data_IF_376278033757
#
_entry.id   IF_376278033757
#
_cell.length_a   1.000
_cell.length_b   1.000
_cell.length_c   1.000
_cell.angle_alpha   90.00
_cell.angle_beta   90.00
_cell.angle_gamma   90.00
#
_symmetry.space_group_name_H-M   'P 1'
#
loop_
_entity.id
_entity.type
_entity.pdbx_description
1 polymer ?
#
# COMPACT_ATOMS: atom_id res chain seq x y z
N UNK A 1 -6.44 -15.44 10.63
CA UNK A 1 -5.81 -15.06 11.75
C UNK A 1 -5.78 -14.01 12.02
N UNK A 2 -6.54 -12.88 11.74
CA UNK A 2 -6.40 -11.72 11.30
C UNK A 2 -6.49 -10.91 12.53
N UNK A 3 -5.16 -10.34 12.73
CA UNK A 3 -4.55 -9.96 13.99
C UNK A 3 -5.20 -8.29 13.58
N UNK A 4 -5.83 -7.35 14.03
CA UNK A 4 -5.95 -6.17 13.84
C UNK A 4 -4.62 -5.23 13.76
N UNK A 5 -3.72 -5.15 12.93
CA UNK A 5 -2.80 -4.85 12.60
C UNK A 5 -3.32 -3.11 12.52
N UNK A 6 -2.66 -2.77 14.00
CA UNK A 6 -2.93 -1.22 14.23
C UNK A 6 -1.59 -0.55 13.98
N UNK A 7 -1.92 0.56 12.39
CA UNK A 7 -0.74 1.04 12.14
C UNK A 7 -0.77 2.70 12.63
N UNK A 8 0.12 3.00 12.93
CA UNK A 8 0.23 4.60 13.01
C UNK A 8 0.43 5.10 11.99
N UNK A 9 0.39 6.81 12.09
CA UNK A 9 0.64 7.51 10.96
C UNK A 9 2.60 7.04 10.80
N UNK A 10 2.98 7.02 11.68
CA UNK A 10 4.45 6.88 11.70
C UNK A 10 4.63 5.74 10.74
N UNK A 11 3.95 4.76 11.07
CA UNK A 11 3.93 2.86 10.67
C UNK A 11 3.73 3.48 9.05
N UNK A 12 2.84 3.55 8.65
CA UNK A 12 1.95 4.26 7.36
C UNK A 12 3.54 5.10 6.56
N UNK A 13 4.36 5.98 7.00
CA UNK A 13 5.19 6.68 6.69
C UNK A 13 6.00 5.80 5.96
N UNK A 14 7.13 5.11 7.34
CA UNK A 14 7.34 3.77 7.21
C UNK A 14 7.29 2.46 6.23
N UNK A 15 6.25 2.64 6.12
CA UNK A 15 5.69 1.56 4.69
C UNK A 15 5.97 2.14 3.63
N UNK A 16 5.78 3.24 3.60
CA UNK A 16 5.76 4.12 1.81
C UNK A 16 7.41 3.70 2.02
N UNK A 17 8.39 4.29 2.98
CA UNK A 17 9.51 4.39 2.71
C UNK A 17 10.61 2.42 1.96
N UNK A 18 9.50 2.12 2.57
CA UNK A 18 10.31 0.16 2.29
C UNK A 18 9.57 0.01 0.96
N UNK A 19 8.39 0.36 0.62
CA UNK A 19 7.98 0.40 -0.72
C UNK A 19 9.07 1.10 -2.01
N UNK A 20 9.42 2.64 -1.58
CA UNK A 20 10.42 3.53 -2.55
C UNK A 20 11.75 2.82 -2.59
N UNK A 21 11.93 2.07 -1.34
CA UNK A 21 13.31 1.47 -1.04
C UNK A 21 13.28 0.17 -2.49
N UNK A 22 12.32 -0.67 -1.81
CA UNK A 22 12.53 -2.09 -2.55
C UNK A 22 12.44 -1.71 -4.26
N UNK A 23 11.22 -0.61 -4.48
CA UNK A 23 11.36 -0.14 -6.01
C UNK A 23 12.84 0.54 -6.88
N UNK A 24 13.59 0.83 -5.73
CA UNK A 24 14.62 1.23 -5.78
C UNK A 24 15.57 0.19 -6.41
N UNK A 25 15.71 -0.58 -5.46
CA UNK A 25 16.54 -2.10 -5.42
C UNK A 25 15.64 -2.84 -6.45
N UNK A 26 14.92 -2.96 -6.51
CA UNK A 26 13.97 -3.67 -7.90
C UNK A 26 14.83 -3.35 -9.57
N UNK A 27 14.69 -2.18 -9.45
CA UNK A 27 14.83 -1.49 -11.01
C UNK A 27 16.67 -1.69 -10.21
N UNK A 28 17.51 -1.38 -9.65
CA UNK A 28 18.96 -1.58 -9.48
C UNK A 28 19.67 -2.57 -10.18
N UNK A 29 18.52 -3.81 -9.70
CA UNK A 29 19.28 -5.44 -9.91
C UNK A 29 18.86 -5.46 -11.19
N UNK A 30 17.72 -5.28 -11.99
CA UNK A 30 17.54 -5.26 -13.17
C UNK A 30 18.81 -4.56 -14.26
N UNK A 31 19.23 -3.36 -13.95
CA UNK A 31 19.95 -2.18 -14.60
C UNK A 31 21.55 -3.04 -14.30
N UNK A 32 21.78 -3.59 -13.27
CA UNK A 32 23.09 -4.36 -13.46
C UNK A 32 22.88 -5.50 -13.82
N UNK A 33 21.86 -6.04 -13.97
CA UNK A 33 22.21 -7.75 -14.76
C UNK A 33 22.42 -7.48 -16.19
N UNK A 34 21.63 -5.67 -17.11
CA UNK A 34 22.01 -5.14 -18.09
C UNK A 34 23.68 -4.51 -18.68
N UNK A 35 24.12 -4.26 -17.30
CA UNK A 35 25.70 -3.60 -17.10
C UNK A 35 26.61 -4.81 -17.34
N UNK A 36 25.96 -5.70 -16.66
CA UNK A 36 27.12 -7.09 -16.59
C UNK A 36 27.18 -7.73 -17.99
N UNK A 37 25.82 -7.76 -18.36
CA UNK A 37 25.98 -8.82 -19.70
C UNK A 37 26.45 -7.89 -21.01
N UNK A 38 26.39 -6.49 -21.04
CA UNK A 38 27.14 -6.00 -21.80
C UNK A 38 28.79 -5.82 -21.68
N UNK A 39 29.37 -6.47 -20.57
CA UNK A 39 30.89 -6.09 -20.15
C UNK A 39 31.47 -7.60 -20.36
N UNK A 40 30.84 -8.59 -20.29
CA UNK A 40 30.90 -9.98 -19.90
C UNK A 40 31.26 -10.49 -21.39
N UNK A 41 32.05 -11.99 -21.76
CA UNK A 41 31.82 -12.77 -22.91
C UNK A 41 30.26 -13.00 -23.12
N UNK A 42 29.91 -12.76 -24.56
CA UNK A 42 28.64 -13.28 -24.81
C UNK A 42 28.44 -15.00 -24.40
N UNK A 43 29.10 -15.04 -24.62
CA UNK A 43 28.52 -17.11 -24.39
C UNK A 43 27.99 -16.81 -22.71
N UNK A 44 28.64 -16.31 -21.97
CA UNK A 44 28.05 -15.99 -20.48
C UNK A 44 26.91 -14.89 -20.19
N UNK A 45 27.07 -14.03 -21.33
CA UNK A 45 25.57 -13.00 -21.39
C UNK A 45 24.20 -13.59 -20.90
N UNK A 46 23.78 -14.60 -21.61
CA UNK A 46 22.19 -15.02 -21.28
C UNK A 46 22.08 -15.82 -19.89
N UNK A 47 23.51 -15.92 -18.98
CA UNK A 47 23.48 -16.70 -17.63
C UNK A 47 23.15 -15.50 -16.61
N UNK A 48 23.37 -14.26 -17.15
CA UNK A 48 23.31 -12.83 -15.95
C UNK A 48 21.52 -12.68 -15.63
N UNK A 49 21.25 -13.82 -14.77
CA UNK A 49 19.77 -13.24 -14.20
C UNK A 49 19.15 -12.51 -12.78
N UNK A 50 18.64 -11.85 -12.90
CA UNK A 50 18.57 -10.59 -11.75
C UNK A 50 16.78 -10.99 -11.39
N UNK A 51 16.16 -11.96 -12.38
CA UNK A 51 14.39 -11.91 -12.28
C UNK A 51 14.20 -12.45 -11.09
N UNK A 52 14.50 -13.35 -10.51
CA UNK A 52 14.28 -13.85 -8.68
C UNK A 52 15.22 -12.68 -7.53
N UNK A 53 15.80 -11.98 -7.74
CA UNK A 53 16.41 -11.07 -7.02
C UNK A 53 14.94 -9.99 -6.71
N UNK A 54 14.59 -9.64 -8.67
CA UNK A 54 13.48 -8.49 -8.96
C UNK A 54 12.02 -9.05 -8.48
N UNK A 55 12.18 -10.07 -8.60
CA UNK A 55 10.69 -11.05 -7.29
C UNK A 55 10.41 -10.74 -6.27
N UNK A 56 11.71 -11.11 -6.11
CA UNK A 56 11.55 -11.15 -4.18
C UNK A 56 11.48 -9.52 -3.81
N UNK A 57 11.85 -8.49 -4.74
CA UNK A 57 11.53 -7.17 -4.07
C UNK A 57 10.09 -6.55 -4.67
N UNK A 58 10.12 -7.19 -5.66
CA UNK A 58 8.03 -7.31 -5.78
C UNK A 58 7.51 -8.17 -4.90
N UNK A 59 7.97 -8.61 -4.47
CA UNK A 59 6.88 -9.21 -3.18
C UNK A 59 7.07 -8.34 -2.30
N UNK A 60 7.99 -7.97 -1.75
CA UNK A 60 7.99 -7.02 -0.47
C UNK A 60 7.22 -5.97 -0.65
N UNK A 61 7.05 -5.12 -2.19
CA UNK A 61 6.53 -3.93 -2.31
C UNK A 61 4.86 -4.67 -2.26
N UNK A 62 4.22 -5.37 -2.61
CA UNK A 62 2.75 -6.33 -2.80
C UNK A 62 2.64 -6.10 -1.47
N UNK A 63 3.15 -6.81 -0.45
CA UNK A 63 3.22 -7.21 0.96
C UNK A 63 3.35 -5.92 2.02
N UNK A 64 3.83 -5.10 1.72
CA UNK A 64 4.01 -3.67 2.45
C UNK A 64 2.76 -2.78 1.71
N UNK A 65 2.07 -2.61 0.81
CA UNK A 65 0.89 -1.98 -0.07
C UNK A 65 -0.47 -2.89 0.76
N UNK A 66 -0.31 -4.14 0.77
CA UNK A 66 -1.09 -4.65 1.81
C UNK A 66 -1.51 -4.52 2.72
N UNK A 67 0.02 -4.36 3.30
CA UNK A 67 -0.09 -3.90 4.76
C UNK A 67 -0.65 -2.38 4.85
N UNK A 68 -0.07 -1.48 4.15
CA UNK A 68 -1.37 0.03 4.17
C UNK A 68 -2.53 -0.42 4.56
N UNK A 69 -3.18 -0.83 3.23
CA UNK A 69 -4.60 -1.14 3.26
C UNK A 69 -4.79 -1.95 4.14
N UNK A 70 -4.83 -2.75 4.43
CA UNK A 70 -5.12 -3.51 6.13
C UNK A 70 -4.93 -2.33 7.47
N UNK A 71 -4.13 -1.30 6.90
CA UNK A 71 -3.45 -0.14 8.49
C UNK A 71 -4.84 0.57 8.11
N UNK A 72 -5.14 0.80 6.77
CA UNK A 72 -6.31 1.86 6.98
C UNK A 72 -7.70 1.49 7.27
N UNK A 73 -7.87 -0.07 6.52
CA UNK A 73 -9.06 -0.38 6.90
C UNK A 73 -9.55 -0.87 8.68
N UNK A 74 -8.37 -1.09 8.61
CA UNK A 74 -8.87 -1.01 10.97
C UNK A 74 -8.80 0.28 10.99
N UNK A 75 -8.74 1.08 10.74
CA UNK A 75 -8.70 2.96 10.99
C UNK A 75 -10.38 2.91 10.58
N UNK A 76 -10.80 2.53 9.68
CA UNK A 76 -12.13 2.39 10.13
C UNK A 76 -13.46 1.89 11.02
N UNK A 77 -12.62 0.54 11.19
CA UNK A 77 -13.39 -0.30 12.39
C UNK A 77 -14.45 0.47 12.91
N UNK A 78 -13.95 1.17 13.97
CA UNK A 78 -14.96 2.56 14.43
C UNK A 78 -15.97 2.69 13.84
N UNK A 79 -16.24 3.00 12.94
CA UNK A 79 -16.75 3.91 12.23
C UNK A 79 -18.04 2.97 11.75
N UNK A 80 -17.68 1.85 10.90
CA UNK A 80 -18.35 0.23 10.38
C UNK A 80 -19.11 -0.16 11.59
N UNK A 81 -18.36 0.11 12.79
CA UNK A 81 -19.37 -0.89 13.82
C UNK A 81 -20.31 0.13 14.76
N UNK A 82 -19.98 1.62 14.12
CA UNK A 82 -21.45 2.78 14.43
C UNK A 82 -22.22 2.32 13.00
N UNK A 83 -22.02 2.41 11.88
CA UNK A 83 -23.06 2.51 10.65
C UNK A 83 -23.57 0.92 11.09
N UNK A 84 -23.18 0.03 11.43
CA UNK A 84 -23.70 -1.15 11.86
C UNK A 84 -24.77 -1.29 12.81
N UNK A 85 -24.54 -0.30 13.54
CA UNK A 85 -25.73 0.03 14.72
C UNK A 85 -27.26 1.19 14.67
N UNK A 86 -26.63 1.45 13.50
CA UNK A 86 -27.85 2.21 12.83
C UNK A 86 -29.36 1.42 12.60
N UNK A 87 -30.38 2.06 13.54
CA UNK A 87 -31.47 1.24 13.06
C UNK A 87 -32.39 1.86 11.40
N UNK A 88 -31.68 1.02 10.85
CA UNK A 88 -31.93 1.01 9.43
C UNK A 88 -33.82 0.80 8.77
N UNK A 89 -33.91 0.05 9.68
CA UNK A 89 -35.32 -0.11 9.05
C UNK A 89 -36.29 0.51 10.03
N UNK A 90 -36.36 1.42 11.18
CA UNK A 90 -37.23 2.30 11.73
C UNK A 90 -36.90 4.06 11.36
N UNK A 91 -35.65 3.96 10.36
CA UNK A 91 -35.12 5.35 10.24
C UNK A 91 -36.28 6.31 9.61
N UNK A 92 -37.20 6.82 10.52
CA UNK A 92 -38.43 8.10 9.96
C UNK A 92 -37.54 8.96 8.69
N UNK A 93 -36.67 9.72 9.56
CA UNK A 93 -35.75 11.05 8.78
C UNK A 93 -34.52 10.35 8.55
N UNK A 94 -34.34 11.55 7.27
CA UNK A 94 -32.69 11.55 7.01
C UNK A 94 -32.04 12.32 7.21
N UNK A 95 -31.24 12.48 7.96
CA UNK A 95 -30.51 13.91 8.38
C UNK A 95 -29.65 14.44 7.23
N UNK A 96 -28.86 14.96 7.48
CA UNK A 96 -27.52 15.72 6.17
C UNK A 96 -26.57 15.34 6.20
N UNK A 97 -26.13 14.71 7.73
CA UNK A 97 -24.45 13.70 7.73
C UNK A 97 -24.91 12.67 8.99
N UNK A 98 -24.07 11.67 8.52
CA UNK A 98 -23.95 10.28 8.93
C UNK A 98 -23.13 10.31 10.25
N UNK A 99 -22.60 10.38 11.12
CA UNK A 99 -21.58 10.71 11.97
C UNK A 99 -20.28 9.51 11.44
N UNK A 100 -20.52 8.15 11.63
CA UNK A 100 -19.70 7.66 10.67
C UNK A 100 -19.16 7.63 9.22
N UNK A 101 -19.85 8.25 8.28
CA UNK A 101 -19.46 8.69 7.31
C UNK A 101 -18.75 10.01 7.64
N UNK A 102 -18.94 11.06 8.86
CA UNK A 102 -17.83 11.97 9.11
C UNK A 102 -16.72 11.93 9.55
N UNK A 103 -16.41 10.56 10.02
CA UNK A 103 -15.08 10.05 10.60
C UNK A 103 -14.14 8.94 9.52
N UNK A 104 -15.30 8.42 8.52
CA UNK A 104 -14.54 7.82 7.18
C UNK A 104 -14.14 8.87 6.41
N UNK A 105 -14.78 9.94 6.71
CA UNK A 105 -14.14 11.16 5.38
C UNK A 105 -13.18 12.01 6.49
N UNK A 106 -13.09 11.97 7.59
CA UNK A 106 -11.57 12.26 8.42
C UNK A 106 -10.73 12.12 8.20
N UNK A 107 -10.64 10.53 8.14
CA UNK A 107 -9.67 9.10 7.80
C UNK A 107 -9.04 9.34 6.76
N UNK A 108 -9.47 9.06 5.95
CA UNK A 108 -9.47 9.45 4.25
C UNK A 108 -8.82 10.40 4.09
N UNK A 109 -9.13 11.64 4.27
CA UNK A 109 -8.38 13.10 3.96
C UNK A 109 -7.39 13.46 4.66
N UNK A 110 -7.23 12.36 5.80
CA UNK A 110 -5.91 12.82 6.56
C UNK A 110 -4.90 11.56 6.00
N UNK A 111 -5.33 10.43 5.48
CA UNK A 111 -4.02 9.62 5.37
C UNK A 111 -4.19 9.68 4.02
N UNK A 112 -4.90 9.42 2.83
CA UNK A 112 -4.74 9.31 1.36
C UNK A 112 -3.91 11.01 0.85
N UNK A 113 -3.20 12.00 1.14
CA UNK A 113 -2.96 12.78 0.85
C UNK A 113 -1.43 12.87 1.65
N UNK A 114 -1.21 12.19 2.22
CA UNK A 114 0.28 11.89 2.50
C UNK A 114 0.67 10.35 2.03
N UNK A 115 0.17 9.56 1.82
CA UNK A 115 0.01 8.02 1.06
C UNK A 115 0.38 8.51 -0.17
N UNK A 116 -0.29 9.14 -0.94
CA UNK A 116 -0.03 9.98 -1.84
C UNK A 116 1.24 10.64 -2.40
N UNK A 117 1.37 11.89 -1.75
CA UNK A 117 2.71 12.25 -2.17
C UNK A 117 4.06 11.30 -1.39
N UNK A 118 3.65 10.68 -0.86
CA UNK A 118 5.06 9.30 -0.36
C UNK A 118 5.23 7.85 -1.37
N UNK A 119 4.12 7.78 -2.39
CA UNK A 119 4.53 6.35 -2.99
C UNK A 119 4.54 7.00 -4.54
N UNK A 120 4.56 6.40 -5.66
CA UNK A 120 5.00 6.46 -6.87
C UNK A 120 3.75 6.54 -7.58
N UNK A 121 3.24 7.14 -8.22
CA UNK A 121 1.99 6.97 -9.44
C UNK A 121 1.51 6.17 -9.38
N UNK A 122 2.17 4.72 -9.76
CA UNK A 122 1.55 3.33 -10.09
C UNK A 122 1.35 2.51 -8.38
N UNK A 123 2.28 2.80 -7.74
CA UNK A 123 1.94 1.68 -5.99
C UNK A 123 1.01 2.92 -5.50
N UNK A 124 0.69 3.74 -5.47
CA UNK A 124 -0.34 4.55 -4.60
C UNK A 124 -1.66 4.22 -5.65
N UNK A 125 -1.86 3.67 -7.14
CA UNK A 125 -3.04 3.78 -7.80
C UNK A 125 -3.26 1.97 -7.38
N UNK A 126 -2.42 1.06 -7.46
CA UNK A 126 -2.17 -0.16 -6.72
C UNK A 126 -3.04 -0.12 -5.47
N UNK A 127 -2.53 0.76 -4.86
CA UNK A 127 -3.24 0.86 -2.98
C UNK A 127 -4.71 1.38 -3.26
N UNK A 128 -5.34 2.00 -4.08
CA UNK A 128 -6.26 2.43 -4.35
C UNK A 128 -7.31 1.82 -5.09
N UNK A 129 -6.78 0.59 -5.41
CA UNK A 129 -7.07 -0.44 -6.70
C UNK A 129 -7.68 -1.45 -5.67
N UNK A 130 -6.95 -1.61 -4.50
CA UNK A 130 -7.19 -2.83 -3.13
C UNK A 130 -8.54 -2.19 -2.06
#
# INVERSE_FOLDING_TARGET
MDGQIRISERDERVICYIVNSAEYCHKTSGDLAESVSKIIDSQLADGVDMSEVQDEFSAVITKALVTLVLGLETKFDNEMAGMTRVPWGSLESVGDQSEYVNGINMILTSSIPVLGSLLSPIYFQFFLDK
#
